data_IF_935960365999
#
_entry.id   IF_935960365999
#
_cell.length_a   1.000
_cell.length_b   1.000
_cell.length_c   1.000
_cell.angle_alpha   90.00
_cell.angle_beta   90.00
_cell.angle_gamma   90.00
#
_symmetry.space_group_name_H-M   'P 1'
#
loop_
_entity.id
_entity.type
_entity.pdbx_description
1 polymer ?
#
# COMPACT_ATOMS: atom_id res chain seq x y z
N UNK A 1 44.18 -2.88 13.14
CA UNK A 1 43.06 -2.40 11.61
C UNK A 1 41.78 -3.68 12.44
N UNK A 2 40.90 -3.09 13.20
CA UNK A 2 39.81 -4.23 12.97
C UNK A 2 38.89 -3.47 12.57
N UNK A 3 38.22 -4.72 11.78
CA UNK A 3 37.44 -4.56 10.55
C UNK A 3 35.73 -3.79 11.16
N UNK A 4 34.44 -3.13 10.67
CA UNK A 4 33.12 -2.87 11.13
C UNK A 4 32.34 -3.97 11.16
N UNK A 5 32.14 -4.10 12.10
CA UNK A 5 30.54 -5.07 12.15
C UNK A 5 29.68 -5.23 11.17
N UNK A 6 29.38 -6.49 10.49
CA UNK A 6 27.97 -6.04 9.67
C UNK A 6 26.90 -6.59 10.67
N UNK A 7 26.67 -6.24 11.88
CA UNK A 7 25.40 -7.04 12.54
C UNK A 7 24.56 -5.65 12.80
N UNK A 8 24.61 -4.12 12.03
CA UNK A 8 23.42 -3.57 12.13
C UNK A 8 22.33 -3.83 11.11
N UNK A 9 22.77 -4.09 10.07
CA UNK A 9 22.12 -4.43 8.61
C UNK A 9 20.64 -5.52 9.32
N UNK A 10 20.97 -6.40 9.86
CA UNK A 10 19.90 -7.41 10.02
C UNK A 10 19.13 -6.90 10.81
N UNK A 11 19.26 -6.22 12.16
CA UNK A 11 18.68 -5.77 13.25
C UNK A 11 17.06 -4.65 12.43
N UNK A 12 18.01 -3.55 11.71
CA UNK A 12 16.91 -3.06 10.86
C UNK A 12 16.08 -3.61 10.18
N UNK A 13 16.30 -4.67 9.29
CA UNK A 13 15.46 -5.44 8.48
C UNK A 13 14.60 -5.78 8.83
N UNK A 14 15.00 -6.67 10.78
CA UNK A 14 14.19 -7.55 10.90
C UNK A 14 12.95 -6.44 11.78
N UNK A 15 13.58 -5.09 12.15
CA UNK A 15 12.33 -4.12 12.49
C UNK A 15 11.41 -3.55 11.70
N UNK A 16 12.13 -3.43 10.74
CA UNK A 16 10.99 -2.46 9.53
C UNK A 16 10.16 -4.25 9.12
N UNK A 17 10.39 -5.10 9.15
CA UNK A 17 9.54 -6.33 8.59
C UNK A 17 8.10 -6.88 9.43
N UNK A 18 8.61 -6.44 11.31
CA UNK A 18 7.82 -6.41 12.72
C UNK A 18 6.69 -5.13 12.18
N UNK A 19 7.22 -4.11 11.85
CA UNK A 19 6.20 -2.70 11.80
C UNK A 19 5.37 -2.88 10.55
N UNK A 20 6.51 -3.35 9.18
CA UNK A 20 5.06 -4.12 7.99
C UNK A 20 4.13 -4.84 8.45
N UNK A 21 4.01 -6.19 9.55
CA UNK A 21 3.35 -6.89 9.54
C UNK A 21 2.45 -6.43 10.58
N UNK A 22 2.47 -5.57 11.37
CA UNK A 22 1.78 -5.51 12.78
C UNK A 22 0.67 -4.37 11.77
N UNK A 23 1.46 -3.32 10.84
CA UNK A 23 0.44 -2.84 10.14
C UNK A 23 -0.83 -3.51 9.34
N UNK A 24 0.21 -4.27 8.51
CA UNK A 24 -0.94 -5.44 7.67
C UNK A 24 -1.99 -5.67 8.47
N UNK A 25 -1.92 -6.36 9.31
CA UNK A 25 -2.55 -6.88 10.18
C UNK A 25 -3.73 -6.41 10.71
N UNK A 26 -3.54 -5.12 10.69
CA UNK A 26 -4.91 -4.31 10.86
C UNK A 26 -5.91 -3.42 10.18
N UNK A 27 -4.85 -3.52 9.01
CA UNK A 27 -5.94 -3.06 7.68
C UNK A 27 -7.19 -4.17 7.48
N UNK A 28 -8.20 -3.71 7.13
CA UNK A 28 -9.79 -3.91 6.80
C UNK A 28 -9.39 -4.34 5.27
N UNK A 29 -10.44 -5.59 4.72
CA UNK A 29 -10.70 -6.04 3.65
C UNK A 29 -10.87 -5.28 2.88
N UNK A 30 -11.37 -4.15 3.02
CA UNK A 30 -11.11 -2.80 1.80
C UNK A 30 -9.54 -2.27 1.91
N UNK A 31 -9.30 -2.03 2.27
CA UNK A 31 -7.59 -2.08 2.43
C UNK A 31 -6.82 -2.62 1.66
N UNK A 32 -7.18 -3.86 1.85
CA UNK A 32 -5.90 -5.45 1.05
C UNK A 32 -6.80 -5.10 -0.11
N UNK A 33 -7.65 -4.99 -0.42
CA UNK A 33 -8.28 -5.49 -1.44
C UNK A 33 -8.08 -4.28 -2.44
N UNK A 34 -7.98 -2.75 -1.82
CA UNK A 34 -7.03 -1.75 -2.76
C UNK A 34 -5.35 -2.02 -3.06
N UNK A 35 -5.24 -2.77 -2.01
CA UNK A 35 -3.61 -3.51 -2.76
C UNK A 35 -3.32 -4.26 -3.67
N UNK A 36 -4.12 -4.95 -3.34
CA UNK A 36 -4.37 -6.00 -4.92
C UNK A 36 -4.99 -5.46 -5.80
N UNK A 37 -5.67 -4.90 -6.00
CA UNK A 37 -6.33 -3.80 -7.24
C UNK A 37 -5.34 -2.99 -7.57
N UNK A 38 -4.15 -2.71 -6.93
CA UNK A 38 -2.76 -1.94 -7.17
C UNK A 38 -2.05 -2.73 -8.17
N UNK A 39 -1.73 -3.80 -7.48
CA UNK A 39 -0.95 -4.87 -8.12
C UNK A 39 -1.36 -5.13 -9.37
N UNK A 40 -2.50 -5.78 -9.63
CA UNK A 40 -3.46 -6.36 -10.70
C UNK A 40 -3.68 -5.31 -11.64
N UNK A 41 -4.11 -4.20 -11.74
CA UNK A 41 -4.82 -3.08 -12.77
C UNK A 41 -3.82 -2.39 -13.13
N UNK A 42 -3.80 -1.41 -11.87
CA UNK A 42 -2.58 0.30 -12.11
C UNK A 42 -1.58 -0.49 -11.95
N UNK A 43 -0.69 -1.25 -12.00
CA UNK A 43 1.06 -1.80 -12.65
C UNK A 43 1.26 -1.52 -11.02
N UNK A 44 1.12 -2.04 -10.08
CA UNK A 44 1.81 -1.65 -8.81
C UNK A 44 2.03 -0.21 -8.71
N UNK A 45 1.41 0.38 -9.39
CA UNK A 45 1.58 2.04 -8.61
C UNK A 45 -0.04 2.66 -7.76
N UNK A 46 0.08 3.83 -7.07
CA UNK A 46 -1.14 4.22 -6.77
C UNK A 46 -1.82 5.15 -7.23
N UNK A 47 -0.67 6.02 -8.20
CA UNK A 47 -1.02 7.27 -8.94
C UNK A 47 -2.37 6.99 -10.05
N UNK A 48 -1.93 6.03 -11.07
CA UNK A 48 -3.18 5.70 -11.90
C UNK A 48 -4.64 5.36 -11.03
N UNK A 49 -4.84 4.86 -9.80
CA UNK A 49 -6.05 4.19 -9.09
C UNK A 49 -6.22 5.71 -8.50
N UNK A 50 -5.32 6.42 -8.08
CA UNK A 50 -5.96 7.75 -7.02
C UNK A 50 -6.72 8.69 -8.68
N UNK A 51 -6.25 8.53 -9.55
CA UNK A 51 -6.67 9.33 -11.08
C UNK A 51 -7.84 8.88 -11.07
N UNK A 52 -7.95 7.19 -10.89
CA UNK A 52 -9.46 6.73 -11.70
C UNK A 52 -10.69 7.19 -10.45
N UNK A 53 -10.16 7.02 -9.06
CA UNK A 53 -10.86 7.48 -8.15
C UNK A 53 -11.66 9.09 -8.25
N UNK A 54 -10.81 10.03 -8.28
CA UNK A 54 -10.89 11.53 -8.81
C UNK A 54 -11.64 11.59 -9.70
N UNK A 55 -11.68 10.59 -10.87
CA UNK A 55 -12.62 11.18 -12.35
C UNK A 55 -13.53 10.16 -12.07
N UNK A 56 -14.04 9.47 -11.28
CA UNK A 56 -15.15 8.87 -11.24
C UNK A 56 -16.08 10.15 -9.96
N UNK A 57 -15.45 10.85 -9.08
CA UNK A 57 -15.96 11.79 -8.20
C UNK A 57 -16.36 12.71 -9.54
N UNK A 58 -16.02 13.04 -10.46
CA UNK A 58 -15.77 13.94 -11.53
C UNK A 58 -17.03 13.85 -12.49
N UNK A 59 -17.74 12.55 -12.39
CA UNK A 59 -18.33 11.91 -13.52
C UNK A 59 -17.76 11.62 -14.71
N UNK A 60 -16.19 11.50 -14.74
CA UNK A 60 -15.59 11.18 -15.86
C UNK A 60 -15.62 9.62 -16.13
N UNK A 61 -15.07 9.26 -17.70
CA UNK A 61 -15.07 7.69 -17.47
C UNK A 61 -13.63 7.40 -16.79
N UNK A 62 -14.17 5.71 -16.39
CA UNK A 62 -13.09 5.12 -15.37
C UNK A 62 -12.98 3.95 -15.22
N UNK A 63 -12.11 3.10 -15.29
CA UNK A 63 -11.72 2.11 -15.30
C UNK A 63 -12.30 1.12 -14.72
N UNK A 64 -12.31 1.61 -13.11
CA UNK A 64 -13.13 0.05 -12.05
C UNK A 64 -14.13 1.00 -11.10
N UNK A 65 -14.88 -0.19 -10.73
CA UNK A 65 -16.48 0.20 -9.75
C UNK A 65 -16.02 0.13 -8.59
N UNK A 66 -15.07 0.18 -7.90
CA UNK A 66 -15.35 -0.12 -5.97
C UNK A 66 -17.00 0.60 -5.60
N UNK A 67 -17.10 0.05 -4.59
CA UNK A 67 -18.47 0.25 -3.57
C UNK A 67 -18.85 2.08 -3.67
N UNK A 68 -19.90 2.06 -3.34
CA UNK A 68 -20.53 3.64 -3.00
C UNK A 68 -19.42 4.47 -1.77
N UNK A 69 -18.07 4.03 -1.46
CA UNK A 69 -17.25 5.18 -0.68
C UNK A 69 -16.07 5.69 -1.20
N UNK A 70 -16.05 6.42 -2.60
CA UNK A 70 -14.56 6.72 -3.54
C UNK A 70 -13.98 7.64 -2.44
N UNK A 71 -14.43 8.30 -1.87
CA UNK A 71 -13.68 9.21 -0.70
C UNK A 71 -13.14 8.67 0.26
N UNK A 72 -13.84 7.73 1.12
CA UNK A 72 -12.99 6.72 1.89
C UNK A 72 -11.96 5.91 1.36
N UNK A 73 -11.89 5.64 0.27
CA UNK A 73 -11.10 4.99 -0.63
C UNK A 73 -10.47 5.58 -1.28
N UNK A 74 -9.61 7.10 -1.62
CA UNK A 74 -8.99 7.49 -1.46
C UNK A 74 -8.13 8.11 -0.28
N UNK A 75 -8.96 8.59 0.88
CA UNK A 75 -7.72 8.43 1.91
C UNK A 75 -7.52 6.93 2.65
N UNK A 76 -8.13 5.59 2.57
CA UNK A 76 -7.35 4.97 3.20
C UNK A 76 -6.20 4.64 1.91
N UNK A 77 -6.04 4.76 0.71
CA UNK A 77 -5.08 4.70 -0.27
C UNK A 77 -3.72 5.78 -0.16
N UNK A 78 -4.39 7.18 0.32
CA UNK A 78 -3.39 8.42 0.82
C UNK A 78 -2.76 7.42 2.21
N UNK A 79 -2.92 7.14 2.68
CA UNK A 79 -2.72 6.45 3.89
C UNK A 79 -1.67 5.41 3.53
N UNK A 80 -1.91 4.29 3.17
CA UNK A 80 -1.35 3.06 2.56
C UNK A 80 -0.12 3.57 1.67
N UNK A 81 -0.07 4.74 1.09
CA UNK A 81 0.99 5.53 0.01
C UNK A 81 1.88 5.72 1.00
N UNK A 82 1.39 6.84 1.72
CA UNK A 82 2.23 7.26 2.94
C UNK A 82 2.81 6.26 3.72
N UNK A 83 2.41 5.45 3.84
CA UNK A 83 3.22 4.30 4.86
C UNK A 83 4.56 3.44 3.66
N UNK A 84 4.26 2.92 2.75
CA UNK A 84 5.04 2.37 1.70
C UNK A 84 5.78 3.39 1.29
N UNK A 85 5.47 4.95 1.24
CA UNK A 85 7.27 6.02 1.35
C UNK A 85 8.00 5.96 2.01
N UNK A 86 7.69 5.69 3.48
CA UNK A 86 8.46 6.06 4.96
C UNK A 86 9.06 4.82 5.15
N UNK A 87 8.47 3.37 4.89
CA UNK A 87 9.13 2.27 4.51
C UNK A 87 9.95 1.71 3.96
N UNK A 88 9.38 2.72 2.49
CA UNK A 88 10.59 1.99 1.35
C UNK A 88 10.21 0.62 0.63
N UNK A 89 8.73 0.24 1.00
CA UNK A 89 8.20 -1.25 0.55
C UNK A 89 7.10 -0.98 -0.06
N UNK A 90 6.57 -2.21 -0.62
CA UNK A 90 5.18 -2.27 -1.30
C UNK A 90 4.48 -3.58 -0.69
N UNK A 91 3.45 -2.44 -0.35
CA UNK A 91 2.50 -3.40 0.56
C UNK A 91 1.81 -5.08 -0.29
N UNK A 92 1.79 -4.52 -1.44
CA UNK A 92 1.42 -5.97 -2.18
C UNK A 92 2.18 -7.34 -1.93
N UNK A 93 3.52 -6.70 -1.49
CA UNK A 93 4.26 -8.14 -1.11
C UNK A 93 4.04 -8.79 -0.16
N UNK A 94 3.59 -7.81 0.76
CA UNK A 94 2.79 -8.29 2.49
C UNK A 94 1.47 -9.16 2.70
N UNK A 95 0.55 -8.33 1.44
CA UNK A 95 -1.11 -8.54 1.75
C UNK A 95 -0.89 -9.52 1.10
N UNK A 96 -1.96 -10.83 1.49
CA UNK A 96 -2.98 -11.62 0.63
C UNK A 96 -4.45 -11.89 1.23
N UNK A 97 -5.01 -12.24 -0.09
CA UNK A 97 -6.56 -12.32 -0.08
C UNK A 97 -6.27 -14.11 0.88
N UNK A 98 -6.82 -13.73 2.41
CA UNK A 98 -7.11 -15.02 2.84
C UNK A 98 -8.66 -15.11 3.12
#
# INVERSE_FOLDING_TARGET
MAEPSENSNNNVKTNVDKVVNDFVAILSDEHRMLVILKAQLYGGTWEPMLDDLRNRLEGKPYIFKLANRIKDDIERIEQMRKFEQEHKIDLADYVELS
#
